data_IF_528433910402
#
_entry.id   IF_528433910402
#
_cell.length_a   1.000
_cell.length_b   1.000
_cell.length_c   1.000
_cell.angle_alpha   90.00
_cell.angle_beta   90.00
_cell.angle_gamma   90.00
#
_symmetry.space_group_name_H-M   'P 1'
#
loop_
_entity.id
_entity.type
_entity.pdbx_description
1 polymer ?
#
# COMPACT_ATOMS: atom_id res chain seq x y z
N UNK A 1 6.73 -8.24 27.53
CA UNK A 1 5.06 -9.04 27.81
C UNK A 1 4.44 -8.76 26.44
N UNK A 2 4.49 -10.15 25.57
CA UNK A 2 4.04 -9.37 23.83
C UNK A 2 2.59 -9.02 23.82
N UNK A 3 2.80 -8.06 22.79
CA UNK A 3 1.60 -7.58 22.51
C UNK A 3 0.07 -8.52 22.54
N UNK A 4 -1.19 -8.19 22.85
CA UNK A 4 -2.15 -8.94 22.40
C UNK A 4 -2.56 -9.07 20.92
N UNK A 5 -3.01 -10.33 20.71
CA UNK A 5 -2.97 -10.78 19.15
C UNK A 5 -3.63 -9.47 18.39
N UNK A 6 -5.03 -8.83 19.11
CA UNK A 6 -6.02 -8.56 18.02
C UNK A 6 -4.94 -6.77 17.97
N UNK A 7 -4.41 -6.36 18.62
CA UNK A 7 -3.33 -5.31 18.40
C UNK A 7 -2.10 -5.90 17.34
N UNK A 8 -1.27 -6.79 17.26
CA UNK A 8 -0.48 -7.51 16.62
C UNK A 8 -1.11 -7.28 14.78
N UNK A 9 -2.75 -7.92 15.18
CA UNK A 9 -3.66 -8.01 13.80
C UNK A 9 -3.81 -6.67 13.40
N UNK A 10 -4.08 -5.86 14.16
CA UNK A 10 -4.18 -4.60 13.62
C UNK A 10 -3.12 -3.53 13.01
N UNK A 11 -1.91 -3.82 13.69
CA UNK A 11 -1.14 -2.88 13.33
C UNK A 11 -0.55 -4.01 11.84
N UNK A 12 -0.47 -4.93 11.87
CA UNK A 12 0.03 -5.52 10.32
C UNK A 12 -1.10 -4.92 9.80
N UNK A 13 -2.56 -5.18 9.27
CA UNK A 13 -3.17 -4.74 8.63
C UNK A 13 -2.98 -3.27 8.39
N UNK A 14 -2.75 -2.19 9.20
CA UNK A 14 -2.61 -0.86 8.83
C UNK A 14 -1.05 -1.04 8.06
N UNK A 15 -0.23 -1.77 8.21
CA UNK A 15 0.76 -1.85 7.94
C UNK A 15 0.95 -2.39 6.01
N UNK A 16 0.03 -3.08 5.95
CA UNK A 16 -0.48 -3.96 5.10
C UNK A 16 -0.83 -2.92 4.24
N UNK A 17 -2.26 -2.07 4.63
CA UNK A 17 -2.92 -1.50 3.95
C UNK A 17 -2.16 0.08 3.50
N UNK A 18 -1.25 0.29 4.71
CA UNK A 18 -0.50 1.98 4.37
C UNK A 18 0.56 1.85 2.87
N UNK A 19 1.15 -0.05 3.29
CA UNK A 19 2.13 0.00 1.93
C UNK A 19 1.41 -0.01 0.59
N UNK A 20 0.35 -0.72 0.63
CA UNK A 20 -0.27 -0.87 -0.59
C UNK A 20 -0.62 0.55 -1.26
N UNK A 21 -1.62 1.23 -0.36
CA UNK A 21 -1.48 2.69 -1.25
C UNK A 21 -0.77 3.25 -1.73
N UNK A 22 0.99 3.41 -0.72
CA UNK A 22 1.69 4.22 -1.51
C UNK A 22 2.34 3.41 -2.47
N UNK A 23 2.89 2.17 -2.52
CA UNK A 23 3.24 1.27 -3.77
C UNK A 23 2.46 1.93 -4.64
N UNK A 24 0.77 1.44 -4.39
CA UNK A 24 0.15 2.16 -6.26
C UNK A 24 0.22 3.16 -6.59
N UNK A 25 0.36 4.44 -5.38
CA UNK A 25 0.26 5.98 -5.78
C UNK A 25 2.09 6.08 -7.08
N UNK A 26 3.06 4.89 -6.06
CA UNK A 26 4.33 5.03 -6.52
C UNK A 26 4.19 4.13 -7.96
N UNK A 27 3.68 3.45 -8.43
CA UNK A 27 3.76 2.62 -9.54
C UNK A 27 2.63 3.87 -10.89
N UNK A 28 1.87 4.01 -10.72
CA UNK A 28 0.61 4.86 -11.20
C UNK A 28 1.85 6.39 -12.08
N UNK A 29 2.45 6.84 -10.65
CA UNK A 29 3.18 8.03 -11.21
C UNK A 29 4.37 7.45 -11.77
N UNK A 30 4.90 6.70 -11.64
CA UNK A 30 6.31 6.04 -12.82
C UNK A 30 5.66 5.67 -14.05
N UNK A 31 4.53 4.83 -14.21
CA UNK A 31 4.21 4.69 -15.13
C UNK A 31 3.77 5.29 -16.46
N UNK A 32 2.75 6.24 -15.48
CA UNK A 32 2.59 8.20 -16.15
C UNK A 32 4.02 8.74 -16.81
N UNK A 33 4.88 8.79 -16.29
CA UNK A 33 6.14 9.52 -16.30
C UNK A 33 7.20 8.16 -17.39
N UNK A 34 6.74 7.31 -17.26
CA UNK A 34 7.86 6.68 -17.98
C UNK A 34 7.15 5.65 -19.21
N UNK A 35 6.04 5.98 -19.38
CA UNK A 35 4.64 5.12 -20.34
C UNK A 35 3.80 5.96 -20.64
N UNK A 36 3.41 6.06 -22.36
CA UNK A 36 2.46 6.62 -22.66
C UNK A 36 1.49 5.37 -22.43
N UNK A 37 0.66 5.32 -21.78
CA UNK A 37 -0.55 4.27 -21.79
C UNK A 37 -1.90 4.68 -22.28
N UNK A 38 -2.31 4.16 -23.34
CA UNK A 38 -3.67 4.03 -24.05
C UNK A 38 -4.60 4.31 -22.41
N UNK A 39 -6.07 5.00 -23.02
CA UNK A 39 -6.89 5.26 -21.62
C UNK A 39 -7.50 3.94 -21.24
N UNK A 40 -6.99 3.81 -19.55
CA UNK A 40 -7.27 2.63 -19.11
C UNK A 40 -8.58 2.33 -18.69
N UNK A 41 -9.69 3.28 -19.31
CA UNK A 41 -11.27 3.22 -18.91
C UNK A 41 -11.88 2.46 -19.52
N UNK A 42 -11.30 1.90 -21.10
CA UNK A 42 -11.76 0.96 -22.31
C UNK A 42 -11.69 -0.29 -21.58
N UNK A 43 -11.06 -0.79 -20.32
CA UNK A 43 -10.92 -2.45 -20.15
C UNK A 43 -10.54 -3.10 -19.17
N UNK A 44 -11.19 -2.47 -18.02
CA UNK A 44 -11.87 -2.88 -16.76
C UNK A 44 -11.57 -4.86 -15.97
N UNK A 45 -12.17 -5.60 -17.11
CA UNK A 45 -12.15 -6.89 -16.99
C UNK A 45 -10.93 -7.88 -17.74
N UNK A 46 -9.86 -6.76 -18.38
CA UNK A 46 -9.07 -8.04 -19.10
C UNK A 46 -7.66 -8.05 -18.20
N UNK A 47 -6.88 -9.14 -18.48
CA UNK A 47 -5.88 -9.53 -17.80
C UNK A 47 -4.72 -8.53 -18.44
N UNK A 48 -5.30 -7.55 -19.44
CA UNK A 48 -4.26 -6.56 -19.71
C UNK A 48 -4.84 -5.38 -19.39
N UNK A 49 -6.01 -5.43 -18.10
CA UNK A 49 -5.82 -4.12 -17.05
C UNK A 49 -4.99 -3.88 -16.41
N UNK A 50 -4.24 -2.40 -16.64
CA UNK A 50 -2.69 -1.50 -16.24
C UNK A 50 -3.36 -1.96 -14.82
N UNK A 51 -5.04 -0.98 -14.44
CA UNK A 51 -5.40 -1.24 -12.67
C UNK A 51 -5.37 -2.43 -12.21
N UNK A 52 -5.66 -3.54 -12.84
CA UNK A 52 -5.83 -5.04 -11.82
C UNK A 52 -4.42 -5.40 -11.05
N UNK A 53 -2.87 -5.25 -12.55
CA UNK A 53 -1.74 -5.39 -12.48
C UNK A 53 -0.77 -4.88 -11.13
N UNK A 54 -1.55 -3.22 -11.34
CA UNK A 54 -0.81 -2.41 -10.44
C UNK A 54 -1.45 -2.39 -8.80
N UNK A 55 -2.65 -2.76 -8.79
CA UNK A 55 -3.92 -2.76 -7.77
C UNK A 55 -2.85 -4.41 -7.08
N UNK A 56 -2.45 -5.50 -7.85
CA UNK A 56 -2.39 -6.47 -7.43
C UNK A 56 -0.85 -6.46 -6.98
N UNK A 57 -0.08 -6.30 -7.71
CA UNK A 57 1.58 -5.81 -7.14
C UNK A 57 1.52 -5.32 -6.08
N UNK A 58 0.98 -4.19 -5.79
CA UNK A 58 0.68 -2.99 -4.74
C UNK A 58 0.01 -4.54 -3.53
N UNK A 59 -1.10 -5.30 -3.74
CA UNK A 59 -1.45 -5.48 -2.38
C UNK A 59 -0.37 -6.69 -2.44
N UNK A 60 -0.01 -7.70 -2.96
CA UNK A 60 0.91 -8.59 -3.00
C UNK A 60 2.08 -7.88 -1.76
N UNK A 61 2.87 -7.41 -2.44
CA UNK A 61 3.97 -6.28 -1.21
C UNK A 61 3.62 -5.74 0.30
N UNK A 62 1.93 -5.46 -0.08
CA UNK A 62 1.22 -4.51 0.98
C UNK A 62 1.42 -5.87 2.13
N UNK A 63 1.09 -7.27 1.92
CA UNK A 63 0.34 -8.62 2.11
C UNK A 63 1.87 -8.89 2.96
N UNK A 64 3.40 -9.10 2.08
CA UNK A 64 4.67 -8.98 2.97
C UNK A 64 4.92 -8.26 3.86
N UNK A 65 4.45 -7.21 3.58
CA UNK A 65 4.88 -6.19 4.61
C UNK A 65 4.37 -6.25 6.28
N UNK A 66 2.71 -6.19 5.59
CA UNK A 66 1.89 -6.73 6.62
C UNK A 66 2.32 -7.86 7.77
N UNK A 67 2.96 -9.22 6.92
CA UNK A 67 3.36 -10.33 7.73
C UNK A 67 4.50 -10.03 8.38
N UNK A 68 5.43 -9.11 7.86
CA UNK A 68 6.72 -8.69 8.46
C UNK A 68 6.57 -7.60 9.77
N UNK A 69 5.30 -6.87 9.51
CA UNK A 69 4.68 -5.79 10.83
C UNK A 69 4.28 -6.68 11.61
N UNK A 70 3.55 -8.08 11.72
CA UNK A 70 3.17 -9.01 12.42
C UNK A 70 3.96 -9.81 13.55
N UNK A 71 5.17 -10.11 12.36
CA UNK A 71 6.00 -10.29 13.42
C UNK A 71 6.89 -9.30 14.16
N UNK A 72 7.07 -8.21 13.54
CA UNK A 72 7.92 -7.02 14.39
C UNK A 72 7.15 -6.63 15.44
N UNK A 73 5.60 -6.88 14.98
CA UNK A 73 4.76 -6.44 16.78
C UNK A 73 5.10 -6.78 18.03
N UNK A 74 5.36 -8.33 17.53
CA UNK A 74 5.47 -9.50 18.91
C UNK A 74 6.73 -9.07 19.60
N UNK A 75 7.67 -8.53 19.05
CA UNK A 75 8.98 -7.64 19.61
C UNK A 75 8.83 -6.56 20.27
N UNK A 76 8.09 -5.09 19.61
CA UNK A 76 8.23 -3.98 20.17
C UNK A 76 7.22 -3.53 19.26
N UNK A 77 5.55 -3.21 19.74
CA UNK A 77 4.22 -2.86 19.31
C UNK A 77 4.44 -1.41 19.28
N UNK A 78 4.64 -0.80 20.12
CA UNK A 78 4.88 0.84 20.74
C UNK A 78 5.61 1.20 19.48
N UNK A 79 7.03 1.01 19.04
CA UNK A 79 7.77 1.23 18.26
C UNK A 79 7.00 1.18 16.76
N UNK A 80 6.70 0.28 16.44
CA UNK A 80 5.99 -0.37 15.00
C UNK A 80 4.50 0.53 15.08
N UNK A 81 3.87 1.53 16.43
CA UNK A 81 2.86 2.39 15.98
C UNK A 81 2.81 3.46 15.74
N UNK A 82 4.45 3.75 16.38
CA UNK A 82 5.03 5.49 16.32
C UNK A 82 5.30 5.37 14.71
N UNK A 83 5.82 4.56 14.09
CA UNK A 83 6.35 4.19 12.73
C UNK A 83 4.88 4.30 11.76
N UNK A 84 4.29 3.77 12.32
CA UNK A 84 2.74 3.71 11.24
C UNK A 84 2.23 4.82 11.47
N UNK A 85 2.13 5.38 12.66
CA UNK A 85 1.25 6.61 12.90
C UNK A 85 1.87 7.82 11.92
N UNK A 86 3.18 8.17 11.27
CA UNK A 86 3.76 8.85 10.56
C UNK A 86 3.93 8.20 9.30
N UNK A 87 3.91 6.82 9.01
CA UNK A 87 3.96 6.49 7.22
C UNK A 87 2.18 6.55 7.10
N UNK A 88 1.53 6.26 7.84
CA UNK A 88 -0.43 6.54 7.38
C UNK A 88 -0.43 7.61 6.30
N UNK A 89 -0.25 8.64 7.22
CA UNK A 89 -0.58 9.93 6.66
C UNK A 89 0.22 10.37 5.47
N UNK A 90 1.47 9.63 5.10
CA UNK A 90 2.24 10.22 3.86
C UNK A 90 1.88 8.82 3.05
N UNK A 91 1.40 7.69 3.55
CA UNK A 91 0.74 6.98 2.71
C UNK A 91 -0.53 8.04 1.82
N UNK A 92 -1.58 8.44 2.78
CA UNK A 92 -2.68 9.12 2.16
C UNK A 92 -2.38 10.08 1.20
N UNK A 93 -1.60 10.77 1.87
CA UNK A 93 -1.43 11.96 1.13
C UNK A 93 -0.71 11.97 -0.47
N UNK A 94 0.24 10.66 -0.45
CA UNK A 94 0.83 9.98 -1.97
C UNK A 94 -0.68 9.01 -2.66
N UNK A 95 -1.29 8.95 -2.49
CA UNK A 95 -2.91 8.58 -2.44
C UNK A 95 -3.84 9.22 -3.08
N UNK A 96 -3.66 10.64 -2.89
CA UNK A 96 -4.43 11.89 -2.71
C UNK A 96 -3.86 12.56 -3.82
N UNK A 97 -2.61 12.61 -3.77
CA UNK A 97 -1.97 13.68 -4.78
C UNK A 97 -1.82 12.49 -5.80
N UNK A 98 -1.70 11.54 -6.14
CA UNK A 98 -1.81 10.59 -7.12
C UNK A 98 -2.75 10.82 -7.91
N UNK A 99 -4.42 10.32 -7.30
CA UNK A 99 -5.26 10.59 -7.81
C UNK A 99 -5.62 11.89 -8.22
N UNK A 100 -5.20 13.01 -8.03
CA UNK A 100 -5.45 14.15 -8.42
C UNK A 100 -4.33 14.32 -9.60
N UNK A 101 -3.67 14.17 -9.64
CA UNK A 101 -2.41 15.03 -10.43
C UNK A 101 -2.43 14.05 -11.83
N UNK A 102 -2.74 12.69 -11.53
CA UNK A 102 -2.04 11.61 -12.42
C UNK A 102 -3.30 10.49 -12.01
N UNK A 103 -4.57 11.02 -12.61
CA UNK A 103 -5.66 9.75 -12.15
C UNK A 103 -5.62 8.18 -13.20
#
# INVERSE_FOLDING_TARGET
MSAPVRVRLALAIIAACATSVALYAIIRVAQALLFQEADPALVIWSAHAGFFWRAWTAAYFGAMVGFVAWIAASRDPGRLASILARAVPVAAVLGAAQGLLVP
#
